data_IF_077063212624
#
_entry.id   IF_077063212624
#
_cell.length_a   1.000
_cell.length_b   1.000
_cell.length_c   1.000
_cell.angle_alpha   90.00
_cell.angle_beta   90.00
_cell.angle_gamma   90.00
#
_symmetry.space_group_name_H-M   'P 1'
#
loop_
_entity.id
_entity.type
_entity.pdbx_description
1 polymer ?
#
# COMPACT_ATOMS: atom_id res chain seq x y z
N UNK A 1 45.54 18.25 16.75
CA UNK A 1 45.09 17.21 17.12
C UNK A 1 44.02 16.54 17.34
N UNK A 2 43.35 15.69 16.45
CA UNK A 2 42.66 14.84 16.77
C UNK A 2 41.16 15.27 17.09
N UNK A 3 40.06 15.52 15.83
CA UNK A 3 39.14 15.26 15.38
C UNK A 3 38.52 15.64 13.82
N UNK A 4 39.31 15.62 12.66
CA UNK A 4 38.68 15.21 12.21
C UNK A 4 37.78 13.58 11.76
N UNK A 5 36.84 14.14 12.54
CA UNK A 5 35.10 13.33 12.22
C UNK A 5 34.97 13.72 11.12
N UNK A 6 35.64 12.61 10.28
CA UNK A 6 34.84 12.82 8.75
C UNK A 6 33.51 13.08 8.82
N UNK A 7 32.83 13.55 8.72
CA UNK A 7 31.16 14.21 8.06
C UNK A 7 31.35 13.40 6.60
N UNK A 8 31.01 11.98 6.84
CA UNK A 8 30.66 11.05 5.89
C UNK A 8 28.94 11.82 5.28
N UNK A 9 29.21 12.73 3.67
CA UNK A 9 28.12 13.12 4.03
C UNK A 9 27.03 11.97 3.68
N UNK A 10 26.15 12.57 4.11
CA UNK A 10 24.75 11.58 4.13
C UNK A 10 24.34 11.74 2.70
N UNK A 11 23.83 9.99 2.22
CA UNK A 11 23.08 10.45 0.81
C UNK A 11 21.59 10.71 1.00
N UNK A 12 21.63 11.74 -0.14
CA UNK A 12 20.16 12.28 0.17
C UNK A 12 18.92 11.08 -0.29
N UNK A 13 18.28 11.23 0.18
CA UNK A 13 17.34 9.68 -0.81
C UNK A 13 16.13 10.55 -0.82
N UNK A 14 15.22 10.24 -2.05
CA UNK A 14 14.14 10.57 -2.56
C UNK A 14 12.95 9.35 -2.70
N UNK A 15 11.58 9.41 -1.78
CA UNK A 15 10.87 8.33 -2.26
C UNK A 15 9.78 8.96 -2.86
N UNK A 16 9.30 8.47 -3.59
CA UNK A 16 7.99 8.95 -4.30
C UNK A 16 6.79 8.07 -4.64
N UNK A 17 5.91 8.45 -4.19
CA UNK A 17 4.11 7.82 -4.52
C UNK A 17 3.07 8.43 -4.77
N UNK A 18 2.17 7.31 -4.97
CA UNK A 18 0.66 8.35 -5.17
C UNK A 18 0.19 9.25 -4.56
N UNK A 19 0.28 8.93 -2.79
CA UNK A 19 -0.04 9.30 -1.88
C UNK A 19 0.39 8.26 -0.56
N UNK A 20 1.15 9.13 0.43
CA UNK A 20 1.30 8.80 1.54
C UNK A 20 0.50 8.95 2.72
N UNK A 21 -0.62 9.73 2.46
CA UNK A 21 -1.63 10.43 3.11
C UNK A 21 -2.85 9.28 2.89
N UNK A 22 -3.27 8.54 2.03
CA UNK A 22 -4.11 7.47 1.56
C UNK A 22 -3.98 6.45 2.69
N UNK A 23 -3.36 5.97 3.48
CA UNK A 23 -3.80 5.11 4.74
C UNK A 23 -3.70 3.87 4.33
N UNK A 24 -2.62 3.19 2.69
CA UNK A 24 -2.73 2.41 2.58
C UNK A 24 -1.81 1.27 3.27
N UNK A 25 -1.27 -0.28 2.83
CA UNK A 25 -0.18 -0.87 2.94
C UNK A 25 0.96 -0.57 2.35
N UNK A 26 1.09 0.21 1.36
CA UNK A 26 2.11 0.47 0.85
C UNK A 26 2.70 1.71 1.85
N UNK A 27 2.13 2.56 2.15
CA UNK A 27 2.17 3.99 2.92
C UNK A 27 2.50 2.79 4.23
N UNK A 28 2.48 2.18 4.96
CA UNK A 28 2.23 1.82 6.34
C UNK A 28 4.24 1.11 6.09
N UNK A 29 4.25 0.18 5.34
CA UNK A 29 5.88 -0.85 5.04
C UNK A 29 6.66 0.85 4.50
N UNK A 30 6.43 1.84 3.50
CA UNK A 30 7.07 2.91 3.07
C UNK A 30 8.04 3.56 4.53
N UNK A 31 6.69 3.87 5.86
CA UNK A 31 7.17 4.55 7.17
C UNK A 31 8.15 3.28 7.61
N UNK A 32 7.84 1.98 7.43
CA UNK A 32 8.61 1.28 8.34
C UNK A 32 10.08 0.91 7.57
N UNK A 33 10.29 1.13 6.86
CA UNK A 33 11.49 1.29 5.76
C UNK A 33 12.02 2.24 6.19
N UNK A 34 11.51 3.51 6.17
CA UNK A 34 12.23 5.20 6.16
C UNK A 34 13.00 5.22 7.81
N UNK A 35 11.70 5.09 8.73
CA UNK A 35 12.09 4.79 10.30
C UNK A 35 13.19 3.77 10.88
N UNK A 36 13.77 3.00 9.56
CA UNK A 36 14.26 1.91 10.12
C UNK A 36 15.95 2.24 9.26
N UNK A 37 15.93 3.16 8.23
CA UNK A 37 16.81 3.34 7.56
C UNK A 37 17.54 4.62 8.75
N UNK A 38 19.26 4.16 8.58
CA UNK A 38 20.33 4.65 9.47
C UNK A 38 20.18 5.86 9.41
N UNK A 39 19.76 7.02 10.00
CA UNK A 39 19.93 8.49 9.92
C UNK A 39 20.91 9.24 9.63
N UNK A 40 21.98 8.13 10.14
CA UNK A 40 23.60 8.89 9.93
C UNK A 40 24.45 8.69 8.51
N UNK A 41 23.60 7.98 8.07
CA UNK A 41 23.83 7.70 6.75
C UNK A 41 22.97 8.33 5.76
N UNK A 42 21.48 8.57 5.75
CA UNK A 42 20.74 8.80 4.89
C UNK A 42 19.87 9.98 5.31
N UNK A 43 19.90 11.19 4.20
CA UNK A 43 18.22 12.44 4.83
C UNK A 43 17.42 11.92 3.52
N UNK A 44 16.68 11.53 4.04
CA UNK A 44 15.34 10.98 3.22
C UNK A 44 14.25 12.61 2.92
N UNK A 45 13.76 12.12 1.84
CA UNK A 45 12.27 13.06 1.53
C UNK A 45 11.86 12.02 1.22
N UNK A 46 10.07 12.70 1.37
CA UNK A 46 9.34 11.76 0.64
C UNK A 46 8.35 12.77 0.26
N UNK A 47 7.82 12.38 -1.03
CA UNK A 47 7.41 13.18 -2.18
C UNK A 47 5.65 12.37 -1.92
N UNK A 48 4.77 12.57 -1.98
CA UNK A 48 3.32 12.54 -2.48
C UNK A 48 2.74 13.41 -3.60
N UNK A 49 2.48 12.50 -4.62
CA UNK A 49 1.79 13.46 -5.91
C UNK A 49 0.16 13.43 -5.30
N UNK A 50 -0.74 13.18 -4.82
CA UNK A 50 -2.01 13.57 -4.03
C UNK A 50 -2.10 13.39 -2.67
N UNK A 51 -2.18 14.76 -1.70
CA UNK A 51 -2.81 14.60 -0.17
C UNK A 51 -4.37 14.39 -0.34
N UNK A 52 -4.25 13.76 0.74
CA UNK A 52 -5.63 13.24 1.36
C UNK A 52 -5.90 13.68 2.58
N UNK A 53 -6.70 14.29 3.08
CA UNK A 53 -6.88 14.41 4.63
C UNK A 53 -7.35 13.35 5.53
N UNK A 54 -6.69 12.39 5.63
CA UNK A 54 -6.34 11.19 6.62
C UNK A 54 -5.02 11.08 6.98
N UNK A 55 -5.43 10.37 8.49
CA UNK A 55 -3.79 10.16 9.37
C UNK A 55 -2.46 9.52 8.64
N UNK A 56 -1.47 9.87 8.62
CA UNK A 56 -0.62 9.23 7.86
C UNK A 56 0.33 8.37 9.44
N UNK A 57 0.99 7.39 8.28
CA UNK A 57 1.79 7.15 9.41
C UNK A 57 2.93 8.07 10.13
N UNK A 58 3.34 6.95 11.27
CA UNK A 58 4.01 8.01 12.11
C UNK A 58 5.49 7.84 11.52
N UNK A 59 6.13 8.61 11.72
CA UNK A 59 7.47 9.11 10.84
C UNK A 59 8.66 9.80 12.03
N UNK A 60 10.07 9.23 12.30
CA UNK A 60 10.75 9.63 13.30
C UNK A 60 11.53 11.16 12.31
N UNK A 61 11.92 11.72 13.10
CA UNK A 61 12.12 12.73 13.27
C UNK A 61 13.78 12.77 12.60
N UNK A 62 13.63 14.19 11.31
CA UNK A 62 14.65 14.11 10.03
C UNK A 62 14.48 13.53 9.32
N UNK A 63 12.58 13.39 8.60
CA UNK A 63 12.36 12.52 7.34
C UNK A 63 11.33 13.80 7.08
N UNK A 64 11.49 14.73 6.29
CA UNK A 64 10.59 15.33 5.50
C UNK A 64 9.90 14.86 4.53
N UNK A 65 8.53 15.33 4.53
CA UNK A 65 7.42 15.35 3.84
C UNK A 65 7.83 16.80 2.72
N UNK A 66 7.76 16.49 1.01
CA UNK A 66 7.59 17.01 0.57
C UNK A 66 6.27 17.55 0.27
N UNK A 67 6.40 19.14 -0.40
CA UNK A 67 4.88 19.71 -0.89
C UNK A 67 4.57 18.57 -1.97
N UNK A 68 3.03 18.23 -1.74
CA UNK A 68 2.81 17.51 -3.29
C UNK A 68 1.89 18.19 -4.00
N UNK A 69 2.33 17.46 -5.18
CA UNK A 69 1.75 18.04 -6.53
C UNK A 69 -0.15 18.45 -6.52
N UNK A 70 -0.64 17.72 -6.05
CA UNK A 70 -1.92 18.15 -5.71
C UNK A 70 -2.67 17.80 -3.95
N UNK A 71 -2.94 19.28 -3.81
CA UNK A 71 -3.57 19.22 -2.18
C UNK A 71 -4.55 19.51 -1.69
N UNK A 72 -5.55 19.50 -2.83
CA UNK A 72 -6.61 20.95 -2.96
C UNK A 72 -7.99 19.74 -4.13
N UNK A 73 -9.10 19.74 -3.69
CA UNK A 73 -10.08 19.79 -5.25
C UNK A 73 -10.27 21.03 -5.76
N UNK A 74 -10.04 20.59 -6.78
CA UNK A 74 -10.81 21.88 -8.09
C UNK A 74 -11.59 21.44 -8.63
N UNK A 75 -12.14 22.67 -9.43
CA UNK A 75 -13.20 22.53 -10.30
C UNK A 75 -12.98 21.24 -11.48
N UNK A 76 -13.92 19.92 -11.77
CA UNK A 76 -13.30 18.99 -12.48
C UNK A 76 -12.84 19.56 -14.05
N UNK A 77 -13.19 20.14 -14.47
CA UNK A 77 -11.96 21.39 -15.63
C UNK A 77 -10.56 21.32 -15.22
N UNK A 78 -10.18 21.54 -13.74
CA UNK A 78 -9.36 22.33 -13.66
C UNK A 78 -8.35 21.41 -13.06
N UNK A 79 -9.16 20.38 -12.82
CA UNK A 79 -8.20 18.98 -12.06
C UNK A 79 -8.00 18.18 -13.35
N UNK A 80 -8.66 18.20 -14.07
CA UNK A 80 -8.31 17.33 -15.37
C UNK A 80 -7.26 17.74 -16.32
N UNK A 81 -7.22 19.23 -16.34
CA UNK A 81 -5.86 19.81 -16.98
C UNK A 81 -4.83 19.73 -15.86
N UNK A 82 -4.91 19.39 -14.66
CA UNK A 82 -3.46 19.25 -13.81
C UNK A 82 -3.24 18.09 -14.13
N UNK A 83 -3.55 16.75 -14.13
CA UNK A 83 -3.34 15.51 -14.00
C UNK A 83 -2.35 15.33 -15.94
N UNK A 84 -3.34 16.20 -16.60
CA UNK A 84 -3.05 16.14 -17.85
C UNK A 84 -1.96 16.60 -18.35
N UNK A 85 -1.23 17.66 -17.59
CA UNK A 85 0.05 18.17 -17.78
C UNK A 85 1.28 16.89 -16.96
N UNK A 86 0.66 16.44 -16.37
CA UNK A 86 1.59 15.08 -15.96
C UNK A 86 2.33 14.86 -17.14
N UNK A 87 1.46 14.65 -18.12
CA UNK A 87 1.84 13.30 -19.70
C UNK A 87 2.19 14.68 -20.67
N UNK A 88 2.27 15.99 -20.84
CA UNK A 88 2.62 16.68 -21.69
C UNK A 88 3.77 17.21 -21.43
N UNK A 89 4.05 17.69 -20.09
CA UNK A 89 5.16 18.74 -19.64
C UNK A 89 5.56 17.36 -18.22
N UNK A 90 6.06 16.27 -18.96
CA UNK A 90 6.56 15.07 -17.63
C UNK A 90 7.68 15.77 -16.47
N UNK A 91 8.71 16.39 -17.68
CA UNK A 91 9.87 17.18 -16.96
C UNK A 91 9.43 18.43 -15.94
N UNK A 92 8.35 19.22 -16.51
CA UNK A 92 8.42 20.39 -15.87
C UNK A 92 7.20 20.19 -14.52
N UNK A 93 6.82 18.84 -14.59
CA UNK A 93 6.18 18.41 -13.45
C UNK A 93 7.18 18.03 -12.32
N UNK A 94 7.92 17.08 -12.86
CA UNK A 94 9.22 16.78 -11.84
C UNK A 94 10.05 18.15 -11.44
N UNK A 95 10.45 19.09 -12.28
CA UNK A 95 10.94 20.38 -11.82
C UNK A 95 10.65 21.15 -10.77
N UNK A 96 9.17 21.16 -10.75
CA UNK A 96 8.30 21.53 -9.68
C UNK A 96 8.22 20.69 -8.32
N UNK A 97 7.75 19.40 -8.37
CA UNK A 97 7.87 19.00 -7.32
C UNK A 97 8.60 18.43 -6.33
N UNK A 98 9.90 18.23 -7.36
CA UNK A 98 11.33 17.78 -6.84
C UNK A 98 12.39 18.61 -7.04
N UNK A 99 13.80 19.14 -6.19
CA UNK A 99 14.77 19.39 -6.42
C UNK A 99 15.64 18.15 -7.06
N UNK A 100 16.85 18.46 -7.99
CA UNK A 100 17.24 17.66 -8.55
C UNK A 100 19.00 17.39 -7.76
N UNK A 101 18.71 16.95 -6.81
CA UNK A 101 19.94 16.83 -5.90
C UNK A 101 20.08 15.70 -4.96
N UNK A 102 19.31 14.69 -5.80
CA UNK A 102 19.30 13.26 -4.92
C UNK A 102 20.24 12.12 -5.54
N UNK A 103 20.69 11.40 -4.63
CA UNK A 103 21.93 10.30 -4.90
C UNK A 103 21.08 9.51 -5.34
N UNK A 104 19.80 8.94 -4.53
CA UNK A 104 19.07 8.12 -4.77
C UNK A 104 17.56 8.46 -4.60
N UNK A 105 16.92 7.65 -5.98
CA UNK A 105 15.53 8.31 -6.25
C UNK A 105 14.60 6.80 -6.48
N UNK A 106 13.62 6.82 -5.32
CA UNK A 106 12.68 5.68 -5.46
C UNK A 106 11.50 5.90 -5.73
N UNK A 107 10.84 5.14 -7.15
CA UNK A 107 9.53 5.03 -7.51
C UNK A 107 8.85 4.24 -6.17
N UNK A 108 8.27 4.70 -5.55
CA UNK A 108 7.65 3.19 -4.54
C UNK A 108 6.45 2.84 -4.62
N UNK A 109 5.32 3.64 -5.51
CA UNK A 109 4.38 2.74 -5.99
C UNK A 109 4.38 2.89 -7.30
N UNK A 110 3.60 2.58 -8.34
CA UNK A 110 3.04 2.42 -9.23
C UNK A 110 2.36 3.81 -9.41
N UNK A 111 2.76 4.54 -10.64
CA UNK A 111 1.59 6.25 -10.69
C UNK A 111 1.78 5.82 -12.55
N UNK A 112 0.42 5.99 -12.81
CA UNK A 112 -0.62 6.62 -14.34
C UNK A 112 -0.46 8.31 -14.13
N UNK A 113 0.60 9.01 -15.15
CA UNK A 113 1.65 8.49 -15.67
C UNK A 113 2.71 8.24 -14.44
N UNK A 114 3.50 7.75 -14.88
CA UNK A 114 5.16 7.51 -13.62
C UNK A 114 5.68 8.95 -13.69
N UNK A 115 5.85 9.80 -12.00
CA UNK A 115 6.43 10.80 -12.38
C UNK A 115 8.46 9.95 -12.98
N UNK A 116 9.25 11.09 -13.75
CA UNK A 116 10.12 11.26 -14.52
C UNK A 116 11.25 10.72 -13.42
N UNK A 117 12.57 10.14 -13.49
CA UNK A 117 13.58 9.72 -12.81
C UNK A 117 14.23 10.59 -12.89
N UNK A 118 14.87 11.70 -11.83
CA UNK A 118 16.47 12.31 -12.66
C UNK A 118 17.00 11.87 -13.95
N UNK A 119 17.46 12.73 -14.55
CA UNK A 119 18.54 12.79 -16.05
C UNK A 119 19.77 12.80 -15.80
N UNK A 120 20.08 12.78 -14.27
CA UNK A 120 21.76 12.54 -13.81
C UNK A 120 22.30 11.30 -13.82
N UNK A 121 23.50 10.70 -14.54
CA UNK A 121 23.79 9.47 -14.57
C UNK A 121 24.18 9.14 -13.24
N UNK A 122 24.34 10.06 -12.12
CA UNK A 122 25.16 10.07 -10.93
C UNK A 122 24.19 9.17 -10.20
N UNK A 123 22.78 9.46 -10.47
CA UNK A 123 21.97 8.62 -9.17
C UNK A 123 21.43 7.73 -9.62
N UNK A 124 21.23 6.86 -8.39
CA UNK A 124 20.69 5.81 -8.07
C UNK A 124 18.99 5.99 -8.18
N UNK A 125 18.42 4.78 -9.18
CA UNK A 125 17.17 4.90 -10.11
C UNK A 125 16.44 3.46 -9.43
N UNK A 126 15.63 3.22 -8.41
CA UNK A 126 14.98 1.80 -7.94
C UNK A 126 13.50 2.39 -8.47
N UNK A 127 12.55 1.17 -8.87
CA UNK A 127 10.81 1.21 -9.27
C UNK A 127 10.64 -0.10 -8.44
N UNK A 128 9.77 0.34 -7.28
CA UNK A 128 9.44 -0.75 -6.59
C UNK A 128 8.06 -0.86 -6.81
N UNK A 129 7.65 -2.22 -7.05
CA UNK A 129 6.53 -2.92 -7.57
C UNK A 129 5.85 -3.08 -6.80
N UNK A 130 4.47 -3.01 -5.92
CA UNK A 130 3.41 -3.60 -4.58
C UNK A 130 2.48 -4.65 -5.20
N UNK A 131 2.35 -4.98 -6.19
CA UNK A 131 1.32 -6.05 -6.60
C UNK A 131 1.65 -6.56 -8.24
N UNK A 132 0.88 -7.56 -8.87
CA UNK A 132 0.87 -7.65 -10.15
C UNK A 132 0.22 -6.06 -11.08
N UNK A 133 1.24 -6.51 -12.20
CA UNK A 133 1.26 -5.30 -13.00
C UNK A 133 0.12 -5.96 -14.71
N UNK A 134 0.22 -7.58 -14.58
CA UNK A 134 -0.49 -7.86 -15.55
C UNK A 134 -2.06 -7.25 -15.98
N UNK A 135 -2.95 -6.94 -15.12
CA UNK A 135 -4.22 -6.28 -14.82
C UNK A 135 -4.09 -5.21 -14.80
N UNK A 136 -2.85 -4.42 -15.48
CA UNK A 136 -2.73 -3.09 -15.85
C UNK A 136 -3.57 -2.65 -16.94
N UNK A 137 -4.47 -1.55 -17.04
CA UNK A 137 -4.98 -1.33 -18.45
C UNK A 137 -4.09 -1.19 -19.49
N UNK A 138 -4.68 -2.43 -20.70
CA UNK A 138 -4.11 -2.84 -22.07
C UNK A 138 -3.72 -1.50 -22.95
N UNK A 139 -3.97 -0.50 -22.57
CA UNK A 139 -3.68 0.87 -22.85
C UNK A 139 -2.15 1.27 -23.35
N UNK A 140 -1.87 0.87 -24.60
CA UNK A 140 -0.56 0.56 -25.05
C UNK A 140 0.54 2.47 -24.44
N UNK A 141 -0.20 3.04 -24.55
CA UNK A 141 0.29 4.98 -24.13
C UNK A 141 0.76 4.50 -22.62
N UNK A 142 -0.32 3.87 -21.76
CA UNK A 142 0.18 3.78 -20.43
C UNK A 142 1.36 2.42 -20.27
N UNK A 143 1.34 1.73 -21.13
CA UNK A 143 2.42 0.45 -21.11
C UNK A 143 3.85 1.33 -21.47
N UNK A 144 3.65 1.62 -22.54
CA UNK A 144 4.85 2.65 -23.20
C UNK A 144 5.54 3.07 -21.95
N UNK A 145 4.75 4.29 -21.11
CA UNK A 145 5.23 5.00 -20.21
C UNK A 145 5.81 4.09 -19.19
N UNK A 146 5.12 2.94 -18.51
CA UNK A 146 5.69 2.38 -17.89
C UNK A 146 7.08 1.56 -18.05
N UNK A 147 6.96 1.10 -19.98
CA UNK A 147 8.28 0.82 -20.18
C UNK A 147 9.63 1.21 -19.98
N UNK A 148 9.11 2.77 -20.67
CA UNK A 148 10.30 3.99 -20.50
C UNK A 148 10.84 3.74 -19.16
N UNK A 149 9.67 4.03 -17.88
CA UNK A 149 10.20 4.27 -16.67
C UNK A 149 10.86 3.26 -15.72
N UNK A 150 10.19 2.09 -16.18
CA UNK A 150 11.23 0.79 -15.76
C UNK A 150 12.72 0.57 -16.40
N UNK A 151 12.68 0.84 -17.68
CA UNK A 151 13.95 1.25 -18.43
C UNK A 151 15.03 1.65 -18.58
N UNK A 152 14.60 3.03 -17.48
CA UNK A 152 15.21 4.02 -16.56
C UNK A 152 15.77 3.85 -15.57
N UNK A 153 15.35 3.23 -14.67
CA UNK A 153 15.74 2.36 -13.42
C UNK A 153 16.68 1.42 -13.27
N UNK A 154 17.37 1.36 -12.57
CA UNK A 154 19.01 0.48 -12.31
C UNK A 154 18.38 -0.66 -11.46
N UNK A 155 17.38 -0.77 -11.15
CA UNK A 155 17.05 -1.87 -10.28
C UNK A 155 15.25 -1.80 -10.41
N UNK A 156 14.51 -2.81 -10.43
CA UNK A 156 13.64 -2.97 -10.10
C UNK A 156 12.95 -3.86 -8.86
N UNK A 157 12.03 -3.33 -7.99
CA UNK A 157 12.30 -4.56 -6.58
C UNK A 157 10.80 -5.01 -6.88
N UNK A 158 10.59 -6.04 -6.75
CA UNK A 158 9.51 -6.58 -6.83
C UNK A 158 9.35 -7.18 -4.83
N UNK A 159 7.98 -7.07 -4.82
CA UNK A 159 8.06 -7.23 -3.18
C UNK A 159 7.11 -9.16 -3.08
N UNK A 160 7.13 -9.77 -3.86
CA UNK A 160 6.94 -11.43 -4.02
C UNK A 160 7.64 -11.85 -5.28
N UNK A 161 7.77 -13.41 -5.26
CA UNK A 161 8.15 -14.03 -6.19
C UNK A 161 6.88 -13.94 -7.61
N UNK A 162 6.13 -13.96 -7.11
CA UNK A 162 4.49 -14.04 -8.09
C UNK A 162 4.70 -12.32 -8.68
N UNK A 163 5.14 -11.07 -7.91
CA UNK A 163 5.06 -10.02 -8.56
C UNK A 163 6.07 -9.95 -9.21
N UNK A 164 7.22 -10.43 -9.06
CA UNK A 164 8.60 -10.37 -10.50
C UNK A 164 8.02 -11.30 -11.34
N UNK A 165 7.48 -12.72 -11.53
CA UNK A 165 7.06 -13.27 -12.05
C UNK A 165 5.81 -12.37 -13.40
N UNK A 166 5.05 -11.46 -12.43
CA UNK A 166 3.91 -10.61 -13.34
C UNK A 166 4.79 -9.43 -13.79
N UNK A 167 5.80 -8.98 -13.63
CA UNK A 167 6.46 -8.21 -14.10
C UNK A 167 7.78 -8.72 -15.43
N UNK A 168 7.89 -9.76 -15.03
CA UNK A 168 8.70 -10.30 -16.43
C UNK A 168 7.88 -11.04 -17.84
N UNK A 169 6.51 -11.28 -17.18
CA UNK A 169 5.42 -11.75 -17.98
C UNK A 169 5.27 -10.41 -19.09
N UNK A 170 4.90 -8.94 -18.60
CA UNK A 170 4.63 -8.02 -19.40
C UNK A 170 5.68 -7.26 -19.77
N UNK A 171 7.06 -7.27 -19.16
CA UNK A 171 8.20 -6.65 -19.48
C UNK A 171 9.47 -7.67 -19.41
N UNK A 172 9.60 -8.54 -20.28
CA UNK A 172 10.51 -9.63 -19.94
C UNK A 172 11.89 -9.15 -20.17
N UNK A 173 12.07 -8.32 -21.28
CA UNK A 173 13.21 -7.18 -21.01
C UNK A 173 14.12 -6.68 -19.87
N UNK A 174 13.29 -6.72 -19.28
CA UNK A 174 13.95 -6.58 -18.02
C UNK A 174 14.03 -7.07 -16.69
N UNK A 175 14.23 -8.79 -16.72
CA UNK A 175 14.30 -10.08 -16.03
C UNK A 175 15.33 -9.67 -15.41
N UNK A 176 16.48 -9.38 -15.78
CA UNK A 176 18.07 -8.65 -15.04
C UNK A 176 18.04 -7.98 -13.78
N UNK A 177 17.35 -7.02 -13.72
CA UNK A 177 17.21 -5.96 -13.14
C UNK A 177 16.14 -6.17 -12.02
N UNK A 178 15.65 -7.00 -11.91
CA UNK A 178 14.34 -7.58 -11.12
C UNK A 178 15.38 -7.86 -9.89
N UNK A 179 14.82 -7.49 -8.49
CA UNK A 179 14.91 -8.34 -7.07
C UNK A 179 13.77 -8.47 -6.20
N UNK A 180 13.45 -9.26 -6.02
CA UNK A 180 12.82 -9.29 -4.96
C UNK A 180 12.99 -9.72 -3.77
N UNK A 181 12.47 -8.28 -3.13
CA UNK A 181 12.54 -7.78 -1.28
C UNK A 181 11.09 -7.89 -0.69
N UNK A 182 10.73 -8.71 -0.25
CA UNK A 182 9.89 -9.20 0.65
C UNK A 182 9.26 -7.79 1.81
N UNK A 183 8.49 -7.58 1.75
CA UNK A 183 8.10 -6.45 3.02
C UNK A 183 8.41 -6.78 4.23
N UNK A 184 9.36 -5.53 5.35
CA UNK A 184 9.19 -6.38 6.55
C UNK A 184 8.40 -5.26 7.30
N UNK A 185 8.12 -6.08 8.07
CA UNK A 185 7.23 -5.97 9.70
C UNK A 185 7.82 -5.32 10.59
N UNK A 186 8.11 -4.97 11.53
CA UNK A 186 8.01 -4.56 13.06
C UNK A 186 6.26 -5.06 13.89
N UNK A 187 6.49 -6.41 14.06
CA UNK A 187 5.79 -6.77 14.88
C UNK A 187 5.62 -6.54 16.29
N UNK A 188 6.12 -5.61 17.16
CA UNK A 188 5.39 -4.90 18.19
C UNK A 188 4.59 -3.64 17.68
N UNK A 189 4.91 -3.62 16.49
CA UNK A 189 3.64 -2.72 16.13
C UNK A 189 2.15 -2.99 15.63
N UNK A 190 2.03 -4.26 16.14
CA UNK A 190 0.95 -5.13 15.72
C UNK A 190 0.55 -5.94 16.88
N UNK A 191 1.54 -6.08 17.60
CA UNK A 191 1.22 -7.08 18.92
C UNK A 191 1.12 -5.93 20.48
N UNK A 192 1.75 -4.80 20.11
CA UNK A 192 1.89 -3.95 21.24
C UNK A 192 0.18 -3.33 21.38
N UNK A 193 -0.12 -2.50 19.98
CA UNK A 193 -1.96 -2.18 20.01
C UNK A 193 -2.58 -2.95 20.14
N UNK A 194 -2.35 -4.21 19.81
CA UNK A 194 -3.55 -5.64 19.65
C UNK A 194 -3.89 -5.52 20.82
N UNK A 195 -2.95 -5.61 22.38
CA UNK A 195 -3.85 -5.53 23.65
C UNK A 195 -4.62 -4.39 23.99
N UNK A 196 -4.85 -3.26 23.34
CA UNK A 196 -5.52 -2.08 23.77
C UNK A 196 -7.53 -2.17 24.00
N UNK A 197 -7.69 -1.96 24.87
CA UNK A 197 -9.32 -2.04 24.85
C UNK A 197 -10.09 -2.07 23.37
N UNK A 198 -10.66 -2.73 22.99
CA UNK A 198 -11.71 -2.50 21.98
C UNK A 198 -12.87 -1.81 21.81
N UNK A 199 -13.15 -1.54 23.18
CA UNK A 199 -14.64 -0.74 23.45
C UNK A 199 -15.80 -1.89 23.44
N UNK A 200 -16.11 -2.35 23.00
CA UNK A 200 -16.55 -3.51 22.88
C UNK A 200 -17.06 -4.46 22.55
N UNK A 201 -18.32 -5.38 23.15
CA UNK A 201 -17.88 -6.71 23.30
C UNK A 201 -18.28 -7.33 21.65
N UNK A 202 -17.20 -8.72 21.65
CA UNK A 202 -17.08 -9.28 20.57
C UNK A 202 -16.93 -10.58 20.80
N UNK A 203 -17.74 -11.62 19.87
CA UNK A 203 -18.70 -12.85 19.98
C UNK A 203 -17.36 -13.51 19.86
N UNK A 204 -17.18 -14.70 20.40
CA UNK A 204 -15.98 -15.85 20.15
C UNK A 204 -16.17 -15.95 19.01
N UNK A 205 -17.25 -16.56 18.82
CA UNK A 205 -17.38 -17.16 17.09
C UNK A 205 -17.32 -16.41 16.09
N UNK A 206 -16.31 -15.74 15.55
CA UNK A 206 -16.23 -14.64 14.76
C UNK A 206 -14.93 -14.69 13.93
N UNK A 207 -15.22 -13.97 12.83
CA UNK A 207 -14.06 -13.49 12.01
C UNK A 207 -13.92 -12.63 11.99
N UNK A 208 -12.65 -12.20 11.30
CA UNK A 208 -12.34 -10.37 11.15
C UNK A 208 -11.87 -10.66 9.11
N UNK A 209 -12.42 -9.48 8.94
CA UNK A 209 -11.91 -9.11 7.39
C UNK A 209 -11.44 -7.35 7.41
N UNK A 210 -10.45 -7.25 7.40
CA UNK A 210 -9.51 -6.16 7.20
C UNK A 210 -8.81 -5.66 5.38
N UNK A 211 -9.27 -4.32 4.96
CA UNK A 211 -8.70 -3.82 3.89
C UNK A 211 -9.75 -2.64 3.83
N UNK A 212 -9.77 -2.38 2.42
CA UNK A 212 -10.28 -2.27 1.78
C UNK A 212 -11.78 -2.26 1.58
N UNK A 213 -13.04 -1.95 1.60
CA UNK A 213 -14.47 -2.66 0.95
C UNK A 213 -14.54 -1.96 -0.33
N UNK A 214 -13.81 -2.96 -1.43
CA UNK A 214 -13.95 -2.54 -2.78
C UNK A 214 -13.89 -3.99 -3.37
N UNK A 215 -14.18 -3.92 -4.84
CA UNK A 215 -14.58 -5.38 -5.43
C UNK A 215 -12.99 -6.46 -5.49
N UNK A 216 -12.21 -5.69 -5.36
CA UNK A 216 -10.66 -6.68 -5.44
C UNK A 216 -10.31 -7.09 -4.26
N UNK A 217 -11.06 -6.51 -3.00
CA UNK A 217 -10.65 -6.94 -1.80
C UNK A 217 -11.41 -8.31 -1.82
N UNK A 218 -12.89 -8.81 -2.54
CA UNK A 218 -13.42 -9.59 -2.73
C UNK A 218 -14.47 -9.67 -1.32
N UNK A 219 -14.63 -8.56 -0.24
CA UNK A 219 -15.68 -8.37 0.64
C UNK A 219 -16.86 -8.90 0.49
N UNK A 220 -17.45 -8.97 -0.99
CA UNK A 220 -18.90 -9.44 -1.01
C UNK A 220 -18.66 -11.13 -0.92
N UNK A 221 -17.57 -11.36 -1.39
CA UNK A 221 -17.08 -12.97 -1.54
C UNK A 221 -16.73 -13.67 -0.11
N UNK A 222 -16.65 -12.35 0.95
CA UNK A 222 -16.68 -12.80 2.37
C UNK A 222 -17.82 -12.53 3.01
N UNK A 223 -18.64 -11.88 2.46
CA UNK A 223 -20.47 -11.96 3.13
C UNK A 223 -20.97 -13.38 2.53
N UNK A 224 -20.85 -13.69 1.14
CA UNK A 224 -21.38 -14.97 0.76
C UNK A 224 -20.63 -16.16 1.27
N UNK A 225 -19.54 -16.50 1.76
CA UNK A 225 -19.11 -17.02 2.48
C UNK A 225 -19.93 -17.24 3.60
N UNK A 226 -19.83 -15.78 4.32
CA UNK A 226 -20.67 -16.39 5.81
C UNK A 226 -22.21 -16.44 6.06
N UNK A 227 -22.93 -16.12 4.56
CA UNK A 227 -24.01 -16.41 4.37
C UNK A 227 -24.07 -18.48 3.97
N UNK A 228 -23.21 -18.65 3.44
CA UNK A 228 -23.03 -19.80 3.52
C UNK A 228 -22.47 -21.30 4.90
N UNK A 229 -22.00 -20.32 5.53
CA UNK A 229 -21.52 -20.79 6.80
C UNK A 229 -22.92 -20.84 7.88
N UNK A 230 -23.92 -20.02 7.67
CA UNK A 230 -25.13 -19.77 8.16
C UNK A 230 -26.05 -20.99 7.94
N UNK A 231 -26.44 -21.18 6.85
CA UNK A 231 -26.78 -22.36 6.21
C UNK A 231 -26.55 -23.77 6.33
N UNK A 232 -25.39 -23.37 6.98
CA UNK A 232 -24.91 -25.00 7.34
C UNK A 232 -25.23 -24.81 8.74
N UNK A 233 -25.65 -24.12 9.63
CA UNK A 233 -26.15 -23.92 11.16
C UNK A 233 -25.09 -23.07 11.80
N UNK A 234 -23.81 -22.93 11.72
CA UNK A 234 -23.16 -22.09 11.90
C UNK A 234 -23.34 -20.84 12.47
N UNK A 235 -23.13 -20.10 13.66
CA UNK A 235 -23.59 -18.95 13.59
C UNK A 235 -22.61 -17.97 13.97
N UNK A 236 -21.68 -17.96 13.12
CA UNK A 236 -20.31 -16.95 13.30
C UNK A 236 -20.92 -15.18 12.71
N UNK A 237 -20.07 -14.49 13.83
CA UNK A 237 -20.14 -13.32 13.34
C UNK A 237 -18.85 -12.77 12.29
N UNK A 238 -19.18 -11.83 11.75
CA UNK A 238 -18.24 -10.99 10.72
C UNK A 238 -17.96 -9.41 11.10
N UNK A 239 -16.57 -9.30 11.01
CA UNK A 239 -16.36 -8.00 11.88
C UNK A 239 -15.60 -7.23 10.72
N UNK A 240 -15.86 -6.26 9.79
CA UNK A 240 -15.48 -5.84 8.47
C UNK A 240 -14.88 -4.55 9.10
N UNK A 241 -13.38 -4.46 8.82
CA UNK A 241 -12.55 -3.33 9.40
C UNK A 241 -11.84 -2.60 8.40
N UNK A 242 -12.37 -1.51 7.77
CA UNK A 242 -12.08 -0.59 6.62
C UNK A 242 -13.06 0.50 5.91
N UNK A 243 -13.52 0.78 4.76
CA UNK A 243 -14.35 1.32 4.16
C UNK A 243 -14.04 1.28 2.72
N UNK A 244 -15.04 1.92 1.76
CA UNK A 244 -14.77 1.40 0.66
C UNK A 244 -16.36 2.27 -0.56
N UNK A 245 -16.45 2.07 -1.75
CA UNK A 245 -17.34 1.61 -2.91
C UNK A 245 -18.37 1.06 -2.32
N UNK A 246 -17.86 -0.49 -1.94
CA UNK A 246 -19.30 -1.18 -1.81
C UNK A 246 -20.06 -1.06 -0.29
N UNK A 247 -19.34 -0.52 0.72
CA UNK A 247 -20.17 -0.20 1.82
C UNK A 247 -21.80 -0.27 1.87
N UNK A 248 -22.25 0.14 1.28
CA UNK A 248 -23.86 0.56 0.79
C UNK A 248 -24.53 -1.01 0.55
N UNK A 249 -23.83 -1.30 -0.74
CA UNK A 249 -24.62 -2.48 -1.26
C UNK A 249 -24.10 -3.64 -0.35
N UNK A 250 -22.88 -3.64 0.48
CA UNK A 250 -23.23 -5.18 1.44
C UNK A 250 -24.05 -4.89 2.40
N UNK A 251 -23.98 -4.04 2.89
CA UNK A 251 -25.36 -3.80 4.09
C UNK A 251 -26.26 -4.06 3.66
N UNK A 252 -26.81 -3.46 2.10
CA UNK A 252 -28.04 -4.08 1.20
C UNK A 252 -27.88 -5.40 1.69
N UNK A 253 -27.01 -6.34 0.61
CA UNK A 253 -26.53 -7.72 0.72
C UNK A 253 -27.01 -8.43 1.95
N UNK A 254 -26.08 -7.42 3.30
CA UNK A 254 -26.56 -8.06 4.89
C UNK A 254 -28.01 -8.29 5.38
N UNK A 255 -28.63 -7.45 5.06
CA UNK A 255 -29.73 -7.13 5.03
C UNK A 255 -30.64 -8.38 4.64
N UNK A 256 -30.51 -8.26 3.50
CA UNK A 256 -31.39 -9.59 1.61
C UNK A 256 -31.16 -10.78 2.75
N UNK A 257 -29.57 -11.19 3.30
CA UNK A 257 -29.29 -12.60 4.08
C UNK A 257 -29.82 -12.67 5.01
N UNK A 258 -30.34 -11.70 5.64
CA UNK A 258 -31.33 -11.75 7.15
C UNK A 258 -29.99 -11.85 8.29
N UNK A 259 -28.38 -11.14 7.88
CA UNK A 259 -27.35 -11.52 8.84
C UNK A 259 -26.97 -10.18 9.69
N UNK A 260 -28.04 -8.93 9.37
CA UNK A 260 -27.98 -7.57 10.09
C UNK A 260 -27.13 -8.03 11.88
N UNK A 261 -27.46 -8.90 12.86
CA UNK A 261 -27.25 -9.29 13.83
C UNK A 261 -25.61 -9.97 13.74
N UNK A 262 -25.25 -10.33 12.61
CA UNK A 262 -24.09 -11.09 12.74
C UNK A 262 -22.94 -10.60 11.54
N UNK A 263 -23.44 -9.75 10.93
CA UNK A 263 -22.02 -8.08 10.27
C UNK A 263 -22.24 -7.64 11.48
N UNK A 264 -20.83 -7.21 11.19
CA UNK A 264 -20.19 -5.68 12.31
C UNK A 264 -19.36 -4.72 10.87
N UNK A 265 -20.21 -3.64 10.97
CA UNK A 265 -19.66 -2.45 10.16
C UNK A 265 -18.69 -1.46 10.90
N UNK A 266 -17.50 -1.94 10.90
CA UNK A 266 -16.55 -1.07 12.18
C UNK A 266 -16.11 -0.32 11.46
N UNK A 267 -16.03 0.34 9.83
CA UNK A 267 -15.56 1.93 9.67
C UNK A 267 -13.75 1.28 9.21
N UNK A 268 -13.30 2.81 9.08
CA UNK A 268 -11.99 2.53 9.01
C UNK A 268 -11.42 2.32 10.78
N UNK A 269 -10.29 1.71 11.29
CA UNK A 269 -9.84 1.64 12.14
C UNK A 269 -8.33 1.77 12.08
N UNK A 270 -7.41 3.28 12.88
CA UNK A 270 -6.28 3.03 13.24
C UNK A 270 -5.29 2.17 13.71
N UNK A 271 -6.10 1.61 14.72
CA UNK A 271 -5.54 0.02 14.99
C UNK A 271 -6.60 -0.87 15.02
N UNK A 272 -6.50 -1.70 13.90
CA UNK A 272 -7.32 -3.08 13.56
C UNK A 272 -6.63 -4.18 14.53
N UNK A 273 -5.68 -4.14 14.47
CA UNK A 273 -5.21 -5.15 15.88
C UNK A 273 -5.92 -5.55 16.94
N UNK A 274 -6.47 -5.10 17.50
CA UNK A 274 -7.60 -4.80 18.72
C UNK A 274 -8.56 -5.78 18.57
N UNK A 275 -9.09 -5.42 17.42
CA UNK A 275 -10.06 -6.39 16.90
C UNK A 275 -9.82 -7.85 16.35
N UNK A 276 -8.65 -7.61 15.30
CA UNK A 276 -8.29 -9.28 14.79
C UNK A 276 -7.92 -10.21 16.35
N UNK A 277 -7.74 -9.43 17.33
CA UNK A 277 -6.68 -10.60 18.26
C UNK A 277 -7.80 -11.16 19.22
N UNK A 278 -9.07 -10.83 19.01
CA UNK A 278 -9.92 -10.77 19.78
C UNK A 278 -10.85 -11.99 18.56
N UNK A 279 -10.86 -11.75 17.39
CA UNK A 279 -11.63 -12.87 16.15
C UNK A 279 -11.01 -14.37 16.25
N UNK A 280 -11.67 -15.57 15.85
CA UNK A 280 -10.99 -16.57 15.71
C UNK A 280 -10.18 -16.45 15.18
N UNK A 281 -9.95 -15.87 13.78
CA UNK A 281 -9.30 -16.17 12.24
C UNK A 281 -9.73 -14.70 11.86
N UNK A 282 -8.90 -14.48 10.97
CA UNK A 282 -8.50 -13.89 9.43
C UNK A 282 -9.34 -13.97 8.08
N UNK A 283 -10.11 -13.71 7.48
CA UNK A 283 -10.67 -14.16 6.19
C UNK A 283 -10.83 -12.82 5.22
N UNK A 284 -10.05 -13.14 4.31
CA UNK A 284 -9.60 -12.84 3.02
C UNK A 284 -9.71 -13.49 1.46
N UNK A 285 -11.17 -13.18 0.72
CA UNK A 285 -11.25 -13.24 -0.03
C UNK A 285 -10.79 -12.60 -1.69
N UNK A 286 -10.27 -11.92 -1.55
CA UNK A 286 -9.50 -10.95 -2.44
C UNK A 286 -9.01 -11.71 -3.85
N UNK A 287 -9.39 -10.97 -5.15
CA UNK A 287 -9.39 -11.13 -6.19
C UNK A 287 -7.91 -11.39 -6.85
N UNK A 288 -7.36 -10.16 -5.83
CA UNK A 288 -5.95 -10.20 -6.34
C UNK A 288 -5.20 -8.77 -5.05
N UNK A 289 -4.06 -9.90 -4.93
CA UNK A 289 -3.19 -9.09 -3.76
C UNK A 289 -1.22 -9.41 -4.34
N UNK A 290 -0.68 -8.43 -4.07
CA UNK A 290 0.80 -8.60 -4.20
C UNK A 290 1.32 -9.45 -3.06
N UNK A 291 1.06 -8.96 -1.98
CA UNK A 291 1.57 -9.51 -0.44
C UNK A 291 0.62 -8.97 0.41
N UNK A 292 -0.29 -10.00 1.33
CA UNK A 292 -1.21 -9.51 1.80
C UNK A 292 -0.69 -9.41 3.41
N UNK A 293 -0.44 -7.76 3.62
CA UNK A 293 0.26 -7.84 4.99
C UNK A 293 -0.86 -8.15 6.43
N UNK A 294 -2.05 -7.78 5.70
CA UNK A 294 -3.38 -8.79 6.53
C UNK A 294 -2.47 -9.93 7.48
N UNK A 295 -2.10 -10.82 6.47
CA UNK A 295 -2.12 -12.45 6.54
C UNK A 295 -0.81 -12.43 7.83
N UNK A 296 0.14 -11.42 7.30
CA UNK A 296 1.35 -11.18 8.58
C UNK A 296 0.88 -10.69 9.83
N UNK A 297 0.05 -9.84 9.70
CA UNK A 297 -0.98 -8.88 10.75
C UNK A 297 -1.40 -10.30 11.97
N UNK A 298 -1.97 -11.22 11.14
CA UNK A 298 -2.99 -12.31 11.69
C UNK A 298 -1.88 -13.33 12.48
N UNK A 299 -0.97 -13.74 11.48
CA UNK A 299 0.25 -14.51 12.13
C UNK A 299 0.76 -14.57 13.24
N UNK A 300 1.35 -12.61 12.94
CA UNK A 300 2.09 -12.32 14.58
C UNK A 300 1.10 -12.34 15.49
N UNK A 301 0.00 -12.16 15.85
CA UNK A 301 -1.24 -12.39 16.54
C UNK A 301 -1.15 -13.78 17.08
N UNK A 302 -0.74 -15.69 16.34
CA UNK A 302 -1.52 -16.27 16.44
C UNK A 302 -2.84 -16.71 15.65
N UNK A 303 -3.33 -15.65 15.06
CA UNK A 303 -4.27 -16.24 14.61
C UNK A 303 -3.99 -17.01 13.48
N UNK A 304 -4.84 -17.85 13.14
CA UNK A 304 -5.44 -18.53 11.56
C UNK A 304 -6.25 -17.63 11.13
N UNK A 305 -5.42 -18.00 9.43
CA UNK A 305 -6.32 -17.10 8.22
C UNK A 305 -6.54 -17.78 7.30
N UNK A 306 -7.66 -17.85 6.22
CA UNK A 306 -8.59 -18.14 5.31
C UNK A 306 -8.46 -16.68 3.94
N UNK A 307 -7.68 -17.81 3.21
CA UNK A 307 -7.66 -16.72 2.06
C UNK A 307 -7.96 -17.35 0.63
N UNK A 308 -8.25 -16.90 -0.42
CA UNK A 308 -7.87 -17.15 -1.87
C UNK A 308 -6.82 -17.46 -1.97
N UNK A 309 -6.49 -18.04 -3.49
CA UNK A 309 -5.04 -18.53 -3.73
C UNK A 309 -4.49 -17.07 -4.15
N UNK A 310 -4.29 -16.16 -3.55
CA UNK A 310 -3.64 -14.71 -4.76
C UNK A 310 -1.92 -14.58 -4.26
N UNK A 311 -1.49 -13.65 -5.04
CA UNK A 311 -0.10 -13.43 -4.68
C UNK A 311 0.48 -12.82 -3.32
N UNK A 312 1.72 -13.72 -2.63
CA UNK A 312 1.75 -13.91 -1.60
C UNK A 312 1.09 -14.29 -0.69
N UNK A 313 -0.05 -15.17 -0.83
CA UNK A 313 -0.79 -15.70 0.32
C UNK A 313 0.08 -17.09 0.82
#
# INVERSE_FOLDING_TARGET
SIMEITMQNKKKVLFYLWSFSLGGGAEKILATIVNNLDPDKYDIDILEMEHFDKPMPKLREGINILKPYKSKKHSSIAEAIIWRLRFWFPGLVRRHVAKDNYDIEISFTIMNPPLQFSKRKDVKKIAWIHGSIENMPENEKYLSCHRKHLGTADTIVAISEKTRESIENVFPEYKDKITTIYNGYNFDDIRIPAKEDCGMHMEEDSMCCIGRIEKLKGTDRTLELLNKIHQMGYKYHLYLIGTGDMDNELKERTSKYGLQNYVHFLGYQTNPYKFLSRTKLLVSMSYQEGFSGAFVEAISLGKPFVSTDVGGA
#
